data_IF_649602201306
#
_entry.id   IF_649602201306
#
_cell.length_a   1.000
_cell.length_b   1.000
_cell.length_c   1.000
_cell.angle_alpha   90.00
_cell.angle_beta   90.00
_cell.angle_gamma   90.00
#
_symmetry.space_group_name_H-M   'P 1'
#
loop_
_entity.id
_entity.type
_entity.pdbx_description
1 polymer ?
#
# COMPACT_ATOMS: atom_id res chain seq x y z
N UNK A 1 -6.67 -25.34 8.34
CA UNK A 1 -5.33 -26.32 8.60
C UNK A 1 -5.05 -25.44 9.70
N UNK A 2 -4.62 -26.35 10.68
CA UNK A 2 -3.65 -26.39 11.85
C UNK A 2 -2.65 -26.82 11.25
N UNK A 3 -1.25 -26.27 11.35
CA UNK A 3 0.14 -26.33 11.21
C UNK A 3 0.89 -26.75 12.42
N UNK A 4 0.88 -27.62 12.70
CA UNK A 4 1.92 -28.21 13.42
C UNK A 4 3.55 -27.62 13.67
N UNK A 5 3.56 -27.35 14.74
CA UNK A 5 4.47 -25.90 15.37
C UNK A 5 5.93 -26.73 15.52
N UNK A 6 6.00 -28.41 15.68
CA UNK A 6 6.97 -29.35 15.75
C UNK A 6 7.86 -29.82 14.63
N UNK A 7 6.91 -29.29 13.22
CA UNK A 7 8.06 -29.90 11.90
C UNK A 7 8.96 -28.76 11.64
N UNK A 8 10.24 -29.12 11.32
CA UNK A 8 11.39 -27.99 11.08
C UNK A 8 10.33 -27.94 9.16
N UNK A 9 10.29 -26.64 9.28
CA UNK A 9 10.03 -25.98 8.32
C UNK A 9 11.28 -26.16 7.14
N UNK A 10 11.44 -27.11 5.98
CA UNK A 10 12.17 -26.45 5.07
C UNK A 10 11.74 -25.10 4.81
N UNK A 11 12.97 -24.34 4.79
CA UNK A 11 12.51 -22.51 4.58
C UNK A 11 12.36 -22.68 3.09
N UNK A 12 11.20 -22.62 3.17
CA UNK A 12 10.89 -22.77 1.02
C UNK A 12 12.07 -20.78 1.27
N UNK A 13 13.19 -20.82 -0.26
CA UNK A 13 13.43 -19.51 -0.33
C UNK A 13 12.22 -18.57 -0.76
N UNK A 14 11.93 -17.34 -0.32
CA UNK A 14 11.41 -16.22 -0.22
C UNK A 14 11.22 -15.93 -1.56
N UNK A 15 12.77 -15.81 -2.27
CA UNK A 15 12.21 -14.91 -3.70
C UNK A 15 13.27 -15.77 -4.75
N UNK A 16 12.91 -16.01 -6.05
CA UNK A 16 13.41 -15.95 -7.03
C UNK A 16 14.78 -15.07 -7.44
N UNK A 17 15.75 -15.43 -7.71
CA UNK A 17 16.86 -14.06 -7.12
C UNK A 17 16.16 -13.74 -8.95
N UNK A 18 16.68 -12.83 -9.19
CA UNK A 18 16.58 -12.09 -10.51
C UNK A 18 17.90 -11.73 -11.54
N UNK A 19 18.63 -12.88 -12.19
CA UNK A 19 19.54 -12.81 -13.10
C UNK A 19 19.34 -12.26 -14.34
N UNK A 20 18.35 -11.73 -14.31
CA UNK A 20 18.11 -10.98 -15.78
C UNK A 20 19.10 -9.90 -16.48
N UNK A 21 19.65 -10.70 -17.73
CA UNK A 21 20.54 -9.72 -18.67
C UNK A 21 19.65 -9.16 -19.48
N UNK A 22 18.96 -9.47 -19.87
CA UNK A 22 17.66 -8.40 -20.83
C UNK A 22 16.28 -8.44 -20.00
N UNK A 23 15.57 -6.97 -20.10
CA UNK A 23 14.89 -6.48 -19.58
C UNK A 23 13.43 -7.04 -20.25
N UNK A 24 12.19 -8.00 -19.48
CA UNK A 24 11.21 -8.21 -20.34
C UNK A 24 10.40 -7.12 -20.01
N UNK A 25 9.34 -6.67 -21.29
CA UNK A 25 8.21 -5.61 -21.71
C UNK A 25 6.84 -6.31 -21.84
N UNK A 26 6.05 -5.43 -21.25
CA UNK A 26 4.38 -5.68 -21.58
C UNK A 26 4.36 -5.83 -22.75
N UNK A 27 3.52 -6.59 -23.79
CA UNK A 27 3.09 -6.61 -25.10
C UNK A 27 2.27 -5.63 -25.20
N UNK A 28 0.98 -5.76 -24.53
CA UNK A 28 -0.14 -4.29 -24.44
C UNK A 28 -0.52 -4.67 -22.62
N UNK A 29 0.24 -3.51 -22.56
CA UNK A 29 -0.14 -3.01 -20.74
C UNK A 29 -1.61 -2.30 -20.43
N UNK A 30 -2.58 -1.77 -21.84
CA UNK A 30 -3.46 -1.61 -21.31
C UNK A 30 -4.60 -2.42 -21.47
N UNK A 31 -4.10 -3.73 -22.79
CA UNK A 31 -5.27 -4.83 -22.32
C UNK A 31 -4.97 -5.48 -20.70
N UNK A 32 -3.87 -5.59 -20.38
CA UNK A 32 -3.54 -6.20 -19.05
C UNK A 32 -4.34 -5.88 -18.02
N UNK A 33 -4.05 -4.33 -17.93
CA UNK A 33 -5.02 -3.48 -17.20
C UNK A 33 -6.76 -3.69 -17.09
N UNK A 34 -7.04 -3.55 -18.58
CA UNK A 34 -8.35 -3.92 -18.22
C UNK A 34 -9.13 -5.10 -18.14
N UNK A 35 -8.17 -6.13 -18.02
CA UNK A 35 -8.56 -7.62 -17.82
C UNK A 35 -7.91 -7.73 -16.57
N UNK A 36 -7.49 -6.76 -16.03
CA UNK A 36 -7.26 -7.14 -13.94
C UNK A 36 -8.17 -6.20 -13.66
N UNK A 37 -8.81 -5.32 -13.97
CA UNK A 37 -10.19 -4.59 -13.77
C UNK A 37 -11.23 -5.33 -13.82
N UNK A 38 -11.53 -6.18 -14.53
CA UNK A 38 -12.52 -6.61 -15.37
C UNK A 38 -12.61 -7.81 -14.39
N UNK A 39 -11.20 -8.40 -13.78
CA UNK A 39 -11.30 -9.44 -12.99
C UNK A 39 -11.95 -8.97 -11.69
N UNK A 40 -11.68 -8.28 -11.12
CA UNK A 40 -11.97 -7.65 -9.56
C UNK A 40 -13.49 -7.51 -9.37
N UNK A 41 -13.89 -6.64 -10.73
CA UNK A 41 -15.66 -6.49 -11.09
C UNK A 41 -15.92 -7.48 -10.67
N UNK A 42 -15.62 -8.84 -11.36
CA UNK A 42 -16.59 -10.30 -11.61
C UNK A 42 -15.79 -10.61 -10.63
N UNK A 43 -15.23 -10.82 -9.58
CA UNK A 43 -14.96 -11.65 -8.33
C UNK A 43 -15.14 -11.13 -7.03
N UNK A 44 -15.33 -9.67 -7.11
CA UNK A 44 -15.99 -8.90 -5.72
C UNK A 44 -16.83 -7.99 -6.67
N UNK A 45 -18.15 -8.27 -6.97
CA UNK A 45 -18.71 -7.70 -7.83
C UNK A 45 -19.28 -6.20 -6.65
N UNK A 46 -20.01 -4.99 -7.34
CA UNK A 46 -20.98 -4.17 -6.55
C UNK A 46 -21.88 -4.71 -5.79
N UNK A 47 -22.20 -5.72 -5.20
CA UNK A 47 -23.45 -5.89 -4.76
C UNK A 47 -23.44 -6.64 -3.56
N UNK A 48 -24.69 -7.24 -2.85
CA UNK A 48 -24.89 -7.11 -1.82
C UNK A 48 -25.59 -8.47 -1.39
N UNK A 49 -25.44 -9.42 -0.38
CA UNK A 49 -23.61 -9.33 0.53
C UNK A 49 -22.63 -9.15 -0.40
N UNK A 50 -22.05 -8.02 0.26
CA UNK A 50 -20.75 -7.86 -0.33
C UNK A 50 -19.83 -9.71 -0.17
N UNK A 51 -19.20 -9.78 -1.15
CA UNK A 51 -18.37 -11.11 -1.26
C UNK A 51 -17.18 -10.85 -0.89
N UNK A 52 -16.86 -10.53 0.70
CA UNK A 52 -15.40 -10.63 1.07
C UNK A 52 -14.86 -12.26 1.57
N UNK A 53 -13.74 -11.44 0.95
CA UNK A 53 -12.65 -13.07 0.94
C UNK A 53 -12.05 -13.28 2.37
N UNK A 54 -12.15 -12.18 3.29
CA UNK A 54 -12.16 -12.21 4.84
C UNK A 54 -13.34 -12.80 5.23
N UNK A 55 -13.70 -14.37 5.26
CA UNK A 55 -15.19 -14.94 5.96
C UNK A 55 -15.67 -13.90 6.83
N UNK A 56 -16.69 -13.34 7.32
CA UNK A 56 -17.34 -12.71 8.42
C UNK A 56 -17.13 -11.55 8.81
N UNK A 57 -16.15 -10.11 8.16
CA UNK A 57 -15.61 -9.03 8.27
C UNK A 57 -15.96 -8.09 7.64
N UNK A 58 -16.38 -6.63 8.23
CA UNK A 58 -16.29 -5.56 7.70
C UNK A 58 -15.46 -4.79 6.79
N UNK A 59 -16.29 -4.17 6.27
CA UNK A 59 -15.06 -3.01 5.16
C UNK A 59 -13.84 -2.71 6.33
N UNK A 60 -12.94 -2.18 5.72
CA UNK A 60 -11.84 -1.57 6.28
C UNK A 60 -10.66 -0.80 5.19
N UNK A 61 -11.77 0.06 5.08
CA UNK A 61 -11.30 1.40 4.34
C UNK A 61 -10.60 1.17 3.30
N UNK A 62 -9.43 1.51 2.91
CA UNK A 62 -8.23 1.89 1.72
C UNK A 62 -7.62 0.17 1.75
N UNK A 63 -7.62 -0.47 3.22
CA UNK A 63 -6.92 -1.66 3.21
C UNK A 63 -7.34 -2.70 2.39
N UNK A 64 -8.58 -3.13 2.88
CA UNK A 64 -9.23 -3.93 1.94
C UNK A 64 -11.04 -3.73 2.07
N UNK A 65 -11.48 -4.19 1.07
CA UNK A 65 -13.40 -4.08 0.39
C UNK A 65 -13.39 -2.78 -0.50
N UNK A 66 -14.93 -2.84 -0.65
CA UNK A 66 -15.55 -1.76 -1.78
C UNK A 66 -14.83 -0.74 -1.70
N UNK A 67 -14.64 0.09 -0.66
CA UNK A 67 -14.22 1.96 -0.19
C UNK A 67 -12.63 1.59 -1.16
N UNK A 68 -11.73 0.88 -0.74
CA UNK A 68 -10.52 0.19 -1.43
C UNK A 68 -10.48 -0.08 -2.99
N UNK A 69 -11.65 -0.62 -3.08
CA UNK A 69 -12.33 -0.60 -4.98
C UNK A 69 -12.05 0.28 -5.76
N UNK A 70 -13.54 1.39 -4.83
CA UNK A 70 -13.92 2.67 -5.24
C UNK A 70 -12.58 3.41 -5.26
N UNK A 71 -11.47 3.46 -4.71
CA UNK A 71 -10.41 4.37 -4.54
C UNK A 71 -9.63 4.23 -5.92
N UNK A 72 -9.41 2.73 -6.13
CA UNK A 72 -8.58 2.61 -7.92
C UNK A 72 -9.47 2.88 -8.74
N UNK A 73 -11.02 2.82 -8.72
CA UNK A 73 -11.38 3.11 -10.13
C UNK A 73 -11.87 4.61 -9.92
N UNK A 74 -11.85 6.00 -8.65
CA UNK A 74 -11.27 7.07 -8.48
C UNK A 74 -10.44 7.93 -9.54
N UNK A 75 -8.84 6.67 -8.73
CA UNK A 75 -7.85 7.09 -9.26
C UNK A 75 -7.43 7.01 -10.56
N UNK A 76 -8.26 6.09 -11.90
CA UNK A 76 -8.65 6.06 -13.14
C UNK A 76 -9.41 6.97 -13.68
N UNK A 77 -10.28 7.30 -12.75
CA UNK A 77 -11.31 8.25 -13.67
C UNK A 77 -10.53 9.51 -14.10
N UNK A 78 -9.49 9.99 -12.69
CA UNK A 78 -8.80 11.04 -13.01
C UNK A 78 -7.84 11.18 -14.06
N UNK A 79 -6.99 9.49 -14.34
CA UNK A 79 -5.89 9.10 -15.32
C UNK A 79 -6.27 9.16 -16.76
N UNK A 80 -7.57 8.48 -16.42
CA UNK A 80 -8.10 7.17 -18.12
C UNK A 80 -9.34 7.45 -18.14
N UNK A 81 -10.11 8.97 -17.81
CA UNK A 81 -11.95 8.90 -17.96
C UNK A 81 -12.61 8.07 -19.10
N UNK A 82 -11.57 7.91 -20.13
CA UNK A 82 -11.92 7.62 -21.73
C UNK A 82 -12.00 5.61 -21.21
N UNK A 83 -11.66 4.92 -20.21
CA UNK A 83 -11.32 3.62 -20.15
C UNK A 83 -12.69 2.75 -20.12
N UNK A 84 -13.02 1.84 -20.96
CA UNK A 84 -13.61 1.33 -20.62
C UNK A 84 -13.49 -0.29 -20.40
N UNK A 85 -14.09 -0.46 -18.54
CA UNK A 85 -14.06 -1.67 -18.04
C UNK A 85 -15.46 -2.49 -18.26
N UNK A 86 -15.49 -3.45 -18.44
CA UNK A 86 -17.11 -4.67 -18.70
C UNK A 86 -18.25 -3.69 -19.07
N UNK A 87 -17.84 -2.71 -19.96
CA UNK A 87 -19.19 -1.94 -20.50
C UNK A 87 -19.21 -0.54 -19.43
N UNK A 88 -18.28 -0.19 -18.47
CA UNK A 88 -18.24 1.44 -17.90
C UNK A 88 -17.33 2.01 -17.73
N UNK A 89 -17.46 3.04 -17.57
CA UNK A 89 -15.99 4.27 -17.24
C UNK A 89 -15.98 3.79 -15.88
N UNK A 90 -14.90 4.12 -15.39
CA UNK A 90 -14.00 4.34 -14.07
C UNK A 90 -15.31 4.95 -13.12
N UNK A 91 -15.45 5.95 -13.65
CA UNK A 91 -16.44 6.97 -11.98
C UNK A 91 -17.62 6.07 -11.80
N UNK A 92 -18.15 5.29 -13.11
CA UNK A 92 -19.32 4.66 -12.58
C UNK A 92 -19.23 3.31 -11.81
N UNK A 93 -17.67 2.79 -11.92
CA UNK A 93 -17.67 1.92 -11.19
C UNK A 93 -17.54 2.11 -10.04
N UNK A 94 -16.45 3.39 -9.67
CA UNK A 94 -16.22 3.88 -8.06
C UNK A 94 -17.58 4.00 -7.44
N UNK A 95 -18.49 5.18 -7.96
CA UNK A 95 -19.69 4.86 -7.76
C UNK A 95 -20.61 4.13 -7.15
N UNK A 96 -20.92 3.11 -7.74
CA UNK A 96 -21.48 1.66 -7.85
C UNK A 96 -20.82 0.94 -6.33
N UNK A 97 -19.15 0.80 -5.86
CA UNK A 97 -18.73 0.59 -4.89
C UNK A 97 -19.08 1.39 -3.72
N UNK A 98 -19.09 2.73 -3.73
CA UNK A 98 -18.87 3.63 -2.16
C UNK A 98 -20.49 3.75 -2.27
N UNK A 99 -21.97 3.17 -3.16
CA UNK A 99 -23.00 3.29 -2.50
C UNK A 99 -23.80 1.57 -2.55
N UNK A 100 -22.62 1.27 -1.09
CA UNK A 100 -23.09 0.17 -0.80
C UNK A 100 -23.45 -0.37 0.92
N UNK A 101 -23.80 1.11 1.07
CA UNK A 101 -24.24 1.35 2.48
C UNK A 101 -22.69 1.75 3.45
N UNK A 102 -21.49 1.84 3.44
CA UNK A 102 -20.51 1.94 4.36
C UNK A 102 -20.37 3.40 5.18
N UNK A 103 -21.37 4.55 4.79
CA UNK A 103 -21.64 5.11 5.70
C UNK A 103 -22.74 5.02 6.59
N UNK A 104 -23.06 3.66 6.71
CA UNK A 104 -23.75 3.10 7.91
C UNK A 104 -22.92 2.55 8.83
N UNK A 105 -21.74 2.53 8.43
CA UNK A 105 -21.07 1.55 9.66
C UNK A 105 -20.17 3.04 10.40
N UNK A 106 -20.82 2.43 11.77
CA UNK A 106 -20.45 3.53 13.08
C UNK A 106 -19.42 3.52 13.72
N UNK A 107 -18.56 4.68 13.59
CA UNK A 107 -17.24 5.29 13.88
C UNK A 107 -16.73 4.64 15.13
N UNK A 108 -17.90 4.62 16.36
CA UNK A 108 -17.58 3.53 17.46
C UNK A 108 -16.95 2.71 17.29
N UNK A 109 -17.14 1.72 16.53
CA UNK A 109 -16.25 0.25 16.11
C UNK A 109 -15.20 0.69 15.95
N UNK A 110 -14.80 1.23 14.89
CA UNK A 110 -12.72 1.36 14.66
C UNK A 110 -12.09 1.67 15.20
N UNK A 111 -12.03 2.70 16.73
CA UNK A 111 -11.47 2.54 17.41
C UNK A 111 -9.68 3.58 16.53
N UNK A 112 -9.91 3.62 15.46
CA UNK A 112 -8.66 3.68 14.11
C UNK A 112 -9.09 5.17 13.42
N UNK A 113 -8.28 5.41 13.42
CA UNK A 113 -8.55 7.30 12.15
C UNK A 113 -7.42 6.83 11.21
N UNK A 114 -6.20 5.73 10.66
CA UNK A 114 -5.66 5.45 9.35
C UNK A 114 -6.57 4.74 8.24
N UNK A 115 -6.07 4.67 7.33
CA UNK A 115 -6.72 4.45 5.95
C UNK A 115 -7.45 2.70 6.32
N UNK A 116 -7.27 2.43 7.37
CA UNK A 116 -8.03 1.24 7.71
C UNK A 116 -9.82 1.57 8.16
N UNK A 117 -9.91 3.01 8.69
CA UNK A 117 -11.38 3.21 9.03
C UNK A 117 -11.92 3.49 7.64
N UNK A 118 -13.31 2.94 7.53
CA UNK A 118 -13.92 2.48 6.09
C UNK A 118 -14.86 3.97 6.73
N UNK A 119 -15.51 4.60 7.68
CA UNK A 119 -16.45 5.63 7.48
C UNK A 119 -15.52 6.96 7.23
N UNK A 120 -14.19 6.86 7.93
CA UNK A 120 -13.22 8.17 7.30
C UNK A 120 -12.87 8.10 5.81
N UNK A 121 -12.80 6.74 5.44
CA UNK A 121 -11.73 6.85 3.64
C UNK A 121 -13.53 7.00 3.36
N UNK A 122 -14.35 6.09 2.96
CA UNK A 122 -15.72 6.02 2.40
C UNK A 122 -16.34 7.76 2.29
N UNK A 123 -16.09 8.33 3.51
CA UNK A 123 -16.64 10.02 3.44
C UNK A 123 -15.99 10.65 2.60
N UNK A 124 -14.42 10.38 2.73
CA UNK A 124 -13.45 11.27 1.87
C UNK A 124 -13.33 10.82 0.70
N UNK A 125 -13.85 10.05 0.21
CA UNK A 125 -13.91 9.49 -1.01
C UNK A 125 -15.36 9.77 -1.95
N UNK A 126 -16.44 10.00 -1.19
CA UNK A 126 -17.65 10.37 -1.08
C UNK A 126 -17.35 12.18 -1.61
N UNK A 127 -16.62 12.50 -0.73
CA UNK A 127 -16.09 14.30 -0.93
C UNK A 127 -15.39 14.72 -2.12
N UNK A 128 -14.31 13.67 -2.52
CA UNK A 128 -13.37 13.81 -3.61
C UNK A 128 -15.00 13.20 -4.92
N UNK A 129 -15.13 12.08 -4.65
CA UNK A 129 -16.20 12.27 -6.58
C UNK A 129 -17.08 12.82 -6.41
N UNK A 130 -17.71 13.56 -5.49
CA UNK A 130 -18.77 14.27 -5.75
C UNK A 130 -18.62 15.47 -5.42
N UNK A 131 -17.91 15.97 -4.88
CA UNK A 131 -17.37 17.57 -4.40
C UNK A 131 -18.52 18.09 -3.66
N UNK A 132 -18.33 17.04 -2.43
CA UNK A 132 -19.26 17.21 -1.42
C UNK A 132 -18.48 17.55 0.10
N UNK A 133 -19.11 19.03 0.38
CA UNK A 133 -19.02 19.75 1.50
C UNK A 133 -19.62 19.25 2.50
N UNK A 134 -21.07 18.29 2.15
CA UNK A 134 -21.44 17.76 3.63
C UNK A 134 -20.69 16.20 3.89
N UNK A 135 -20.00 15.85 2.67
CA UNK A 135 -18.92 14.67 3.25
C UNK A 135 -17.85 15.14 3.56
N UNK A 136 -17.38 16.17 3.21
CA UNK A 136 -15.77 16.98 4.05
C UNK A 136 -16.03 17.11 5.38
N UNK A 137 -17.43 17.85 5.70
CA UNK A 137 -17.81 17.96 6.90
C UNK A 137 -18.27 16.84 7.93
N UNK A 138 -18.39 15.65 7.34
CA UNK A 138 -18.79 14.49 8.39
C UNK A 138 -16.99 13.88 8.51
N UNK A 139 -16.05 13.85 7.53
CA UNK A 139 -14.65 13.34 8.03
C UNK A 139 -14.19 14.39 9.14
N UNK A 140 -14.22 15.95 8.87
CA UNK A 140 -13.52 16.82 9.97
C UNK A 140 -14.52 17.09 11.14
N UNK A 141 -15.97 16.33 11.61
CA UNK A 141 -16.25 16.15 12.38
C UNK A 141 -16.22 15.04 13.02
N UNK A 142 -15.74 13.85 12.30
CA UNK A 142 -15.26 12.72 13.08
C UNK A 142 -14.06 12.74 13.77
N UNK A 143 -12.93 13.18 12.85
CA UNK A 143 -11.55 13.80 13.90
C UNK A 143 -11.64 14.17 14.58
N UNK A 144 -12.18 15.14 14.69
CA UNK A 144 -12.81 16.15 16.03
C UNK A 144 -12.90 15.48 17.27
N UNK A 145 -13.73 14.81 17.41
CA UNK A 145 -14.42 13.65 18.08
C UNK A 145 -14.36 12.39 18.42
N UNK A 146 -13.30 12.14 17.52
CA UNK A 146 -12.22 10.52 17.78
C UNK A 146 -11.77 10.59 18.79
N UNK A 147 -11.95 9.78 20.09
CA UNK A 147 -10.96 9.41 20.92
C UNK A 147 -9.94 8.02 20.32
N UNK A 148 -9.04 8.44 19.45
CA UNK A 148 -7.95 7.59 18.98
C UNK A 148 -7.43 7.07 20.24
N UNK A 149 -7.12 5.81 20.21
CA UNK A 149 -5.61 5.70 21.02
C UNK A 149 -4.20 6.04 21.02
N UNK A 150 -4.31 6.72 21.80
CA UNK A 150 -2.83 7.04 21.15
C UNK A 150 -1.24 5.96 20.81
N UNK A 151 -1.85 4.75 21.79
CA UNK A 151 -0.74 4.00 21.24
C UNK A 151 -0.94 3.74 19.59
N UNK A 152 -2.09 4.51 19.02
CA UNK A 152 -1.84 4.04 17.47
C UNK A 152 -1.40 5.75 16.88
N UNK A 153 -0.27 5.30 16.26
CA UNK A 153 0.10 6.37 15.72
C UNK A 153 0.93 5.96 14.35
N UNK A 154 0.52 4.95 13.79
CA UNK A 154 1.49 4.72 12.47
C UNK A 154 -0.04 4.79 11.09
N UNK A 155 0.61 4.08 10.18
CA UNK A 155 -0.04 4.82 8.95
C UNK A 155 -1.57 3.81 8.65
N UNK A 156 -1.72 2.96 9.07
CA UNK A 156 -3.15 1.72 9.29
C UNK A 156 -3.99 2.54 10.14
N UNK A 157 -3.77 2.50 11.44
CA UNK A 157 -5.09 2.84 12.34
C UNK A 157 -4.86 3.84 12.86
N UNK A 158 -3.47 4.14 12.83
CA UNK A 158 -3.38 5.92 14.18
C UNK A 158 -3.19 7.20 13.36
N UNK A 159 -2.40 8.17 14.02
CA UNK A 159 -2.57 9.28 13.61
C UNK A 159 -1.07 9.56 13.02
N UNK A 160 -0.74 9.37 11.86
CA UNK A 160 0.76 9.39 11.72
C UNK A 160 1.25 10.51 11.50
N UNK A 161 0.43 11.79 12.19
CA UNK A 161 0.84 13.05 11.90
C UNK A 161 0.63 13.88 13.52
N UNK A 162 1.09 13.21 14.53
CA UNK A 162 0.91 13.78 15.61
C UNK A 162 2.16 13.38 16.11
N UNK A 163 3.36 14.61 15.97
CA UNK A 163 4.50 14.44 16.89
C UNK A 163 5.17 14.27 17.97
N UNK A 164 3.69 14.37 18.90
CA UNK A 164 4.79 14.06 20.57
C UNK A 164 4.63 12.61 20.92
N UNK A 165 4.86 11.60 20.48
CA UNK A 165 4.94 10.21 20.76
C UNK A 165 6.05 9.78 20.28
N UNK A 166 7.30 10.26 20.80
CA UNK A 166 8.13 9.52 20.11
C UNK A 166 8.88 8.75 21.38
N UNK A 167 8.99 7.32 21.44
CA UNK A 167 9.03 6.17 20.24
C UNK A 167 7.92 5.80 19.88
N UNK A 168 7.89 5.83 18.33
CA UNK A 168 6.48 5.56 17.87
C UNK A 168 6.11 3.87 17.96
N UNK A 169 5.52 3.20 18.63
CA UNK A 169 5.35 2.07 19.06
C UNK A 169 3.74 1.43 18.22
N UNK A 170 3.92 0.53 17.37
CA UNK A 170 2.49 0.01 17.20
C UNK A 170 2.60 -1.62 17.87
N UNK A 171 1.67 -2.11 18.87
CA UNK A 171 1.51 -3.59 19.51
C UNK A 171 2.83 -3.71 20.89
N UNK A 172 3.26 -2.96 21.40
CA UNK A 172 4.45 -3.01 22.12
C UNK A 172 5.73 -3.06 21.53
N UNK A 173 5.57 -3.30 19.84
CA UNK A 173 6.94 -3.29 19.47
C UNK A 173 7.72 -1.31 18.71
N UNK A 174 9.06 -1.72 18.39
CA UNK A 174 9.08 -0.17 17.56
C UNK A 174 9.19 -1.03 16.20
N UNK A 175 8.52 -0.33 15.72
CA UNK A 175 8.65 -0.73 13.56
C UNK A 175 9.22 0.07 12.78
N UNK A 176 9.48 -0.47 11.95
CA UNK A 176 10.76 0.34 11.40
C UNK A 176 10.22 0.89 9.34
N UNK A 177 9.18 0.32 8.90
CA UNK A 177 8.20 -0.43 8.23
C UNK A 177 7.34 0.73 7.99
N UNK A 178 6.97 1.07 6.30
CA UNK A 178 5.82 1.76 5.87
C UNK A 178 4.70 2.24 6.49
N UNK A 179 4.24 0.63 6.57
CA UNK A 179 2.74 0.21 7.24
C UNK A 179 2.90 0.85 8.75
N UNK A 180 3.62 0.44 9.66
CA UNK A 180 3.75 0.33 10.69
C UNK A 180 4.33 0.96 11.80
N UNK A 181 5.76 1.61 10.59
CA UNK A 181 6.31 2.36 11.18
C UNK A 181 7.12 3.11 11.23
N UNK A 182 8.05 3.96 11.87
CA UNK A 182 8.90 4.99 11.21
C UNK A 182 9.05 5.78 10.34
N UNK A 183 9.32 5.20 9.45
CA UNK A 183 9.75 5.57 7.83
C UNK A 183 7.99 6.19 7.52
N UNK A 184 7.45 5.05 7.81
CA UNK A 184 5.79 5.62 7.18
C UNK A 184 5.29 6.87 7.96
N UNK A 185 5.18 7.20 9.26
CA UNK A 185 5.05 8.19 10.09
C UNK A 185 5.78 9.38 10.07
N UNK A 186 7.21 9.28 9.40
CA UNK A 186 8.29 10.40 8.53
C UNK A 186 7.17 10.96 7.99
N UNK A 187 7.38 9.78 6.82
CA UNK A 187 6.93 10.38 5.58
C UNK A 187 5.19 11.18 5.66
N UNK A 188 4.40 10.55 6.26
CA UNK A 188 3.40 11.25 6.48
C UNK A 188 3.41 12.88 7.07
N UNK A 189 4.42 12.79 8.31
CA UNK A 189 4.39 13.79 9.15
C UNK A 189 5.08 15.01 7.55
N UNK A 190 6.05 14.59 6.85
CA UNK A 190 6.45 15.58 5.56
C UNK A 190 5.63 15.62 5.19
N UNK A 191 4.97 14.93 4.47
CA UNK A 191 3.78 15.17 3.01
C UNK A 191 2.82 16.48 3.61
N UNK A 192 2.44 16.36 5.27
CA UNK A 192 1.50 16.99 5.35
C UNK A 192 1.93 18.02 5.95
N UNK A 193 3.12 18.38 6.76
CA UNK A 193 3.71 19.45 6.62
C UNK A 193 5.17 19.35 6.81
N UNK A 194 5.52 20.21 5.80
CA UNK A 194 7.02 20.25 5.13
C UNK A 194 7.88 21.26 6.53
N UNK A 195 7.53 22.11 7.23
CA UNK A 195 8.36 22.73 7.95
C UNK A 195 8.59 21.68 9.47
N UNK A 196 8.17 20.39 9.28
CA UNK A 196 9.13 19.31 10.54
C UNK A 196 10.65 18.98 10.06
N UNK A 197 10.48 19.61 8.29
CA UNK A 197 11.82 18.37 8.01
C UNK A 197 13.29 18.68 8.41
N UNK A 198 13.54 19.97 8.77
CA UNK A 198 15.12 20.06 9.76
C UNK A 198 14.48 19.46 10.96
N UNK A 199 13.24 19.68 11.91
CA UNK A 199 13.07 18.82 13.10
C UNK A 199 13.38 17.42 13.05
N UNK A 200 13.30 16.96 12.09
CA UNK A 200 13.13 15.21 11.88
C UNK A 200 14.55 14.74 11.28
N UNK A 201 15.55 15.38 10.69
CA UNK A 201 16.37 15.59 9.82
C UNK A 201 17.70 14.33 11.09
N UNK A 202 17.77 14.67 11.99
CA UNK A 202 17.98 13.38 12.81
C UNK A 202 17.67 12.47 12.55
N UNK A 203 16.64 12.30 12.95
CA UNK A 203 15.50 10.95 12.65
C UNK A 203 15.59 9.72 11.40
N UNK A 204 15.40 10.80 10.02
CA UNK A 204 15.65 10.15 9.20
C UNK A 204 16.80 9.59 8.58
N UNK A 205 18.11 10.51 9.22
CA UNK A 205 19.43 9.87 9.28
C UNK A 205 19.42 8.71 9.97
N UNK A 206 19.14 8.59 11.47
CA UNK A 206 18.95 7.25 11.88
C UNK A 206 18.55 6.19 11.22
N UNK A 207 17.28 6.30 10.89
CA UNK A 207 16.47 5.53 9.96
C UNK A 207 17.40 4.86 8.46
N UNK A 208 17.94 5.89 7.76
CA UNK A 208 18.90 5.14 7.04
C UNK A 208 20.21 4.97 7.25
N UNK A 209 20.75 5.00 8.63
CA UNK A 209 21.82 4.30 8.80
C UNK A 209 21.61 2.95 9.49
N UNK A 210 20.40 2.60 9.55
CA UNK A 210 19.96 0.90 9.82
C UNK A 210 19.70 0.08 8.74
N UNK A 211 19.84 0.75 7.29
CA UNK A 211 20.32 0.00 6.78
C UNK A 211 21.50 -0.95 6.65
N UNK A 212 21.31 -1.94 6.28
CA UNK A 212 22.24 -3.44 6.31
C UNK A 212 23.61 -3.07 5.39
N UNK A 213 24.32 -4.02 4.88
CA UNK A 213 25.29 -4.21 4.09
C UNK A 213 24.77 -4.97 2.74
N UNK A 214 23.49 -5.25 2.92
CA UNK A 214 23.31 -5.93 1.34
C UNK A 214 21.90 -4.83 0.75
N UNK A 215 21.65 -3.60 1.36
CA UNK A 215 21.02 -2.39 1.13
C UNK A 215 19.90 -2.57 1.38
N UNK A 216 18.90 -3.79 2.98
CA UNK A 216 18.10 -3.78 2.81
C UNK A 216 17.24 -3.50 4.63
N UNK A 217 16.49 -2.73 5.27
CA UNK A 217 16.00 -2.63 6.03
C UNK A 217 15.56 -3.56 7.27
N UNK A 218 15.89 -4.19 8.50
CA UNK A 218 15.13 -4.74 8.76
C UNK A 218 13.33 -4.38 9.58
N UNK A 219 12.95 -5.58 9.24
CA UNK A 219 11.37 -5.69 9.56
C UNK A 219 10.28 -5.43 8.67
N UNK A 220 8.96 -6.24 8.26
CA UNK A 220 7.84 -5.59 8.35
C UNK A 220 7.30 -5.01 6.36
N UNK A 221 8.35 -4.65 5.98
CA UNK A 221 8.25 -4.75 4.25
C UNK A 221 9.61 -3.95 3.79
N UNK A 222 10.69 -4.04 4.57
CA UNK A 222 12.30 -4.45 3.90
C UNK A 222 12.35 -2.78 2.88
N UNK A 223 13.57 -3.29 2.21
CA UNK A 223 13.70 -2.01 0.99
C UNK A 223 12.52 -1.27 0.40
N UNK A 224 12.04 -2.03 -0.36
CA UNK A 224 11.01 -1.38 -0.96
C UNK A 224 10.17 -0.50 -0.76
N UNK A 225 9.72 -0.58 0.37
CA UNK A 225 8.72 0.51 1.34
C UNK A 225 9.26 1.58 1.68
N UNK A 226 11.04 1.49 2.07
CA UNK A 226 12.14 2.24 2.29
C UNK A 226 11.92 3.38 1.59
N UNK A 227 12.22 3.06 0.21
CA UNK A 227 12.98 3.26 -1.08
C UNK A 227 11.80 4.03 -1.88
N UNK A 228 10.61 3.75 -1.33
CA UNK A 228 9.07 4.78 -1.95
C UNK A 228 8.91 6.12 -1.09
N UNK A 229 9.42 5.70 0.41
CA UNK A 229 9.15 6.55 1.49
C UNK A 229 10.24 8.02 1.21
N UNK A 230 11.63 7.29 0.78
CA UNK A 230 12.88 7.74 0.85
C UNK A 230 12.81 9.00 -0.28
N UNK A 231 12.35 8.20 -1.68
CA UNK A 231 11.68 9.20 -2.91
C UNK A 231 10.77 10.15 -2.58
N UNK A 232 9.55 9.85 -1.98
CA UNK A 232 8.65 10.89 -1.68
C UNK A 232 9.07 12.45 -0.69
N UNK A 233 9.84 11.89 -0.21
CA UNK A 233 10.43 13.32 0.85
C UNK A 233 11.46 13.55 0.84
N UNK A 234 12.10 13.05 -0.58
CA UNK A 234 14.18 13.62 -0.59
C UNK A 234 14.04 15.02 -1.07
N UNK A 235 13.23 15.92 -1.38
CA UNK A 235 13.33 17.42 -1.61
C UNK A 235 13.13 18.08 -0.68
N UNK A 236 12.34 17.28 0.55
CA UNK A 236 12.70 18.22 1.59
C UNK A 236 13.41 17.85 2.66
N UNK A 237 14.66 17.15 2.22
CA UNK A 237 16.09 16.73 2.88
C UNK A 237 17.45 17.22 2.33
N UNK A 238 17.60 18.42 1.78
CA UNK A 238 18.86 18.93 1.00
C UNK A 238 20.03 18.95 1.47
N UNK A 239 20.36 18.96 2.97
CA UNK A 239 21.40 18.48 3.69
C UNK A 239 21.76 16.81 3.32
N UNK A 240 20.95 15.50 3.73
CA UNK A 240 20.79 14.73 3.72
C UNK A 240 20.24 13.86 2.20
N UNK A 241 20.62 15.01 0.87
CA UNK A 241 20.26 13.91 -0.10
C UNK A 241 21.24 13.02 -0.64
N UNK A 242 22.65 13.38 -0.21
CA UNK A 242 23.75 12.74 -0.68
C UNK A 242 23.36 10.95 -0.04
N UNK A 243 23.05 11.19 1.07
CA UNK A 243 22.84 9.93 1.86
C UNK A 243 21.50 9.27 1.57
N UNK A 244 20.59 10.20 1.44
CA UNK A 244 18.98 9.36 0.85
C UNK A 244 19.06 9.12 -0.48
N UNK A 245 20.11 9.19 -1.01
CA UNK A 245 19.87 8.77 -2.91
C UNK A 245 21.02 7.45 -3.28
N UNK A 246 22.11 7.34 -1.81
CA UNK A 246 23.03 6.36 -2.14
C UNK A 246 22.22 5.24 -1.34
N UNK A 247 21.08 5.74 0.20
CA UNK A 247 20.06 4.39 0.66
C UNK A 247 19.41 4.13 -0.32
N UNK A 248 18.53 5.08 -1.18
CA UNK A 248 18.01 4.08 -2.51
C UNK A 248 18.49 3.93 -3.43
N UNK A 249 19.82 3.91 -3.83
CA UNK A 249 20.28 3.01 -4.81
C UNK A 249 21.00 1.28 -4.15
N UNK A 250 21.23 1.34 -3.00
CA UNK A 250 21.27 0.34 -2.14
C UNK A 250 19.97 -0.68 -2.21
N UNK A 251 19.11 0.10 -1.95
CA UNK A 251 17.48 -0.59 -1.65
C UNK A 251 16.90 -1.28 -2.98
N UNK A 252 17.16 0.04 -4.00
CA UNK A 252 16.90 -0.97 -5.73
C UNK A 252 17.64 -2.04 -6.16
N UNK A 253 19.01 -1.84 -5.84
CA UNK A 253 19.81 -3.26 -5.85
C UNK A 253 19.20 -4.80 -5.10
N UNK A 254 18.88 -4.27 -3.88
CA UNK A 254 18.66 -5.98 -3.13
C UNK A 254 17.03 -6.10 -3.51
N UNK A 255 15.96 -4.90 -3.82
CA UNK A 255 14.88 -5.07 -4.65
C UNK A 255 14.95 -5.95 -6.10
N UNK A 256 15.75 -5.11 -6.82
CA UNK A 256 16.01 -6.13 -8.32
C UNK A 256 16.36 -7.35 -8.04
N UNK A 257 17.34 -7.87 -7.03
CA UNK A 257 18.22 -9.05 -7.08
C UNK A 257 16.91 -9.63 -6.32
N UNK A 258 16.03 -9.41 -5.21
CA UNK A 258 15.70 -10.01 -4.45
C UNK A 258 14.12 -10.05 -4.30
N UNK A 259 13.64 -9.15 -4.82
CA UNK A 259 12.18 -8.65 -4.73
C UNK A 259 11.15 -9.23 -5.77
N UNK A 260 11.56 -10.08 -6.77
CA UNK A 260 10.60 -11.13 -7.37
C UNK A 260 10.16 -12.37 -6.37
N UNK A 261 9.09 -12.26 -5.19
CA UNK A 261 8.75 -13.27 -4.90
C UNK A 261 8.24 -14.50 -4.78
N UNK A 262 8.19 -15.31 -4.39
CA UNK A 262 7.74 -17.03 -4.79
C UNK A 262 6.16 -16.97 -4.22
N UNK A 263 5.27 -15.75 -3.78
CA UNK A 263 4.13 -15.94 -3.64
C UNK A 263 3.01 -15.46 -4.79
N UNK A 264 1.92 -15.49 -5.07
CA UNK A 264 1.14 -14.31 -5.91
C UNK A 264 1.36 -13.09 -5.91
N UNK A 265 1.52 -12.20 -7.33
CA UNK A 265 1.70 -10.69 -6.48
C UNK A 265 0.75 -10.12 -6.47
N UNK A 266 1.35 -9.16 -5.42
CA UNK A 266 0.16 -8.16 -4.70
C UNK A 266 1.17 -7.09 -4.39
N UNK A 267 0.44 -6.01 -4.00
CA UNK A 267 1.08 -5.01 -3.17
C UNK A 267 1.45 -4.39 -2.25
N UNK A 268 0.95 -5.15 -1.31
CA UNK A 268 1.32 -5.24 0.35
C UNK A 268 2.88 -5.44 0.72
N UNK A 269 2.59 -6.69 0.19
CA UNK A 269 3.87 -7.74 0.31
C UNK A 269 4.79 -8.16 -0.70
N UNK A 270 3.94 -8.18 -2.28
CA UNK A 270 4.38 -9.14 -3.38
C UNK A 270 5.20 -8.01 -4.60
N UNK A 271 5.53 -8.95 -5.61
CA UNK A 271 6.46 -8.63 -6.50
C UNK A 271 5.89 -7.17 -7.12
N UNK A 272 4.79 -7.24 -7.71
CA UNK A 272 3.92 -5.94 -7.63
C UNK A 272 4.16 -4.67 -6.87
N UNK A 273 3.88 -4.62 -5.74
CA UNK A 273 4.34 -3.73 -4.72
C UNK A 273 5.96 -3.42 -5.10
N UNK A 274 6.78 -4.09 -4.89
CA UNK A 274 8.37 -4.23 -4.43
C UNK A 274 8.76 -4.10 -6.10
N UNK A 275 7.87 -3.32 -7.00
CA UNK A 275 7.95 -3.15 -8.68
C UNK A 275 8.51 -1.47 -7.97
N UNK A 276 7.98 -0.74 -7.39
CA UNK A 276 7.65 0.68 -7.19
C UNK A 276 8.69 0.88 -6.66
N UNK A 277 10.05 0.66 -6.42
CA UNK A 277 10.91 1.03 -5.78
C UNK A 277 11.89 1.10 -7.27
N UNK A 278 11.41 -0.08 -7.88
CA UNK A 278 12.66 0.19 -9.17
C UNK A 278 12.10 1.21 -9.70
N UNK A 279 13.13 1.57 -10.87
CA UNK A 279 12.72 2.49 -11.82
C UNK A 279 11.75 1.80 -13.27
N UNK A 280 11.64 3.02 -13.78
CA UNK A 280 10.88 2.30 -14.92
C UNK A 280 10.90 1.15 -16.09
N UNK A 281 12.08 0.91 -16.36
CA UNK A 281 12.02 -0.14 -17.54
C UNK A 281 12.42 -1.91 -15.93
N UNK A 282 12.50 -1.80 -15.13
CA UNK A 282 13.05 -2.61 -14.38
C UNK A 282 11.86 -3.16 -13.35
N UNK A 283 10.69 -2.10 -13.47
CA UNK A 283 9.38 -1.84 -12.90
C UNK A 283 8.47 -2.96 -13.79
N UNK A 284 8.72 -2.39 -15.15
CA UNK A 284 8.07 -3.39 -16.66
C UNK A 284 8.04 -4.53 -16.23
N UNK A 285 9.47 -5.05 -15.60
CA UNK A 285 9.91 -6.38 -16.24
C UNK A 285 9.43 -7.26 -15.41
N UNK A 286 9.51 -6.40 -13.62
CA UNK A 286 8.47 -7.23 -12.40
C UNK A 286 6.99 -7.44 -12.80
N UNK A 287 6.78 -6.51 -13.33
CA UNK A 287 5.05 -6.17 -13.50
C UNK A 287 4.73 -7.57 -14.70
N UNK A 288 6.06 -7.69 -15.82
CA UNK A 288 5.69 -9.21 -16.67
C UNK A 288 5.43 -10.19 -15.99
N UNK A 289 5.80 -10.36 -14.46
CA UNK A 289 5.71 -11.61 -13.23
C UNK A 289 4.28 -11.59 -12.69
N UNK A 290 3.57 -10.39 -13.49
CA UNK A 290 2.43 -10.45 -12.54
C UNK A 290 1.43 -10.56 -13.37
N UNK A 291 1.48 -10.89 -14.60
CA UNK A 291 0.40 -11.36 -16.03
C UNK A 291 -0.40 -12.19 -15.76
N UNK A 292 -1.68 -12.73 -16.21
CA UNK A 292 -2.39 -13.98 -16.05
C UNK A 292 -2.16 -14.80 -16.16
N UNK A 293 -1.46 -15.38 -17.20
CA UNK A 293 -0.51 -16.17 -17.94
C UNK A 293 0.74 -16.65 -17.34
N UNK A 294 0.96 -15.85 -16.26
CA UNK A 294 2.46 -15.76 -15.72
C UNK A 294 1.93 -16.73 -14.42
N UNK A 295 0.92 -16.09 -13.90
CA UNK A 295 0.54 -16.33 -12.73
C UNK A 295 -0.11 -17.60 -12.34
N UNK A 296 -0.68 -18.13 -13.60
CA UNK A 296 -1.51 -19.51 -13.89
C UNK A 296 -0.02 -20.23 -14.19
N UNK A 297 0.96 -20.37 -15.31
CA UNK A 297 2.38 -20.94 -15.16
C UNK A 297 2.99 -21.33 -13.89
N UNK A 298 3.16 -20.09 -12.97
CA UNK A 298 3.85 -20.68 -11.83
C UNK A 298 2.35 -20.96 -10.75
N UNK A 299 1.42 -21.20 -10.44
CA UNK A 299 0.27 -22.12 -9.82
C UNK A 299 0.34 -22.92 -10.41
N UNK A 300 0.64 -23.75 -11.55
CA UNK A 300 0.80 -24.75 -11.60
C UNK A 300 2.16 -25.94 -11.17
N UNK A 301 3.27 -25.13 -11.58
CA UNK A 301 4.72 -25.20 -10.83
C UNK A 301 4.46 -25.76 -9.25
N UNK A 302 3.45 -25.15 -8.60
CA UNK A 302 3.97 -24.98 -7.17
C UNK A 302 2.35 -26.54 -6.74
N UNK A 303 2.04 -26.89 -7.95
CA UNK A 303 0.64 -28.07 -7.85
C UNK A 303 1.73 -29.43 -8.13
N UNK A 304 2.67 -29.28 -8.53
CA UNK A 304 3.43 -30.33 -8.68
C UNK A 304 4.71 -30.26 -7.85
#
# INVERSE_FOLDING_TARGET
MSIDPSQPRLKSKRFIVNEATTLLRLEDPKGYFIQSASRIVRECPPELPWASLFRGQIYRGLFVGPTSIAYLFLCLSAKHADLEIKGRRPAEWCKAYLELGQDSVALVFEGTCGITSEYLASNALKACLYQSETHAAKVLDAFSNLEADPAHCEWMNGRAAILPQQPWIWNGSQYLGVVHGEIGILTQVILSDPSHASKLESKLLSLINLQDVEGNWPFCHGAPGFVGSLIAIKSYFPTLRKQIDAAITRGRKITWEKGLLTKEPNFCYGSSGNSLALDAPQREHFLCFATPERIEQDSLVRLI
#
